data_IF_399165970763
#
_entry.id   IF_399165970763
#
_cell.length_a   1.000
_cell.length_b   1.000
_cell.length_c   1.000
_cell.angle_alpha   90.00
_cell.angle_beta   90.00
_cell.angle_gamma   90.00
#
_symmetry.space_group_name_H-M   'P 1'
#
loop_
_entity.id
_entity.type
_entity.pdbx_description
1 polymer ?
#
# COMPACT_ATOMS: atom_id res chain seq x y z
N UNK A 1 7.80 -15.16 46.68
CA UNK A 1 7.71 -14.06 45.45
C UNK A 1 6.80 -15.13 43.82
N UNK A 2 5.65 -14.70 43.23
CA UNK A 2 5.09 -14.79 42.50
C UNK A 2 5.84 -14.40 41.39
N UNK A 3 6.69 -14.62 40.59
CA UNK A 3 6.93 -14.48 39.48
C UNK A 3 5.27 -14.46 38.46
N UNK A 4 4.65 -13.60 37.56
CA UNK A 4 3.85 -13.48 37.06
C UNK A 4 4.48 -13.27 35.72
N UNK A 5 4.29 -15.06 35.00
CA UNK A 5 4.93 -14.26 33.75
C UNK A 5 3.72 -13.89 32.59
N UNK A 6 3.86 -12.78 32.10
CA UNK A 6 3.48 -11.60 31.23
C UNK A 6 3.78 -12.93 29.60
N UNK A 7 2.86 -13.59 29.19
CA UNK A 7 2.97 -14.27 28.37
C UNK A 7 2.63 -13.21 26.81
N UNK A 8 3.51 -12.06 26.69
CA UNK A 8 3.64 -11.98 25.28
C UNK A 8 2.83 -12.73 24.05
N UNK A 9 1.78 -13.41 24.31
CA UNK A 9 1.83 -14.22 23.09
C UNK A 9 1.53 -13.02 21.71
N UNK A 10 2.00 -13.28 20.71
CA UNK A 10 1.77 -13.40 19.34
C UNK A 10 0.43 -13.87 19.22
N UNK A 11 -0.86 -13.52 19.12
CA UNK A 11 -1.85 -14.57 18.19
C UNK A 11 -1.32 -15.49 17.48
N UNK A 12 -1.95 -16.48 17.67
CA UNK A 12 -1.66 -17.68 16.53
C UNK A 12 -2.11 -17.32 15.10
N UNK A 13 -1.32 -17.41 14.17
CA UNK A 13 -1.07 -16.89 12.82
C UNK A 13 -2.14 -16.85 12.35
N UNK A 14 -2.23 -16.05 11.53
CA UNK A 14 -3.57 -15.90 10.67
C UNK A 14 -3.12 -16.53 9.68
N UNK A 15 -4.10 -18.26 9.22
CA UNK A 15 -3.63 -19.60 8.54
C UNK A 15 -3.43 -18.80 7.32
N UNK A 16 -4.45 -17.79 6.67
CA UNK A 16 -4.60 -17.30 4.89
C UNK A 16 -4.36 -15.44 5.22
N UNK A 17 -4.05 -15.27 4.02
CA UNK A 17 -3.99 -13.72 4.01
C UNK A 17 -5.17 -13.34 3.71
N UNK A 18 -5.56 -12.07 4.81
CA UNK A 18 -6.85 -11.14 4.46
C UNK A 18 -6.61 -10.29 3.66
N UNK A 19 -7.50 -10.96 2.36
CA UNK A 19 -8.05 -9.93 1.39
C UNK A 19 -9.14 -9.58 1.22
N UNK A 20 -9.27 -8.62 0.86
CA UNK A 20 -10.29 -7.32 0.23
C UNK A 20 -9.96 -6.93 -1.08
N UNK A 21 -10.93 -7.42 -1.62
CA UNK A 21 -10.86 -6.28 -3.56
C UNK A 21 -11.92 -5.38 -2.67
N UNK A 22 -10.90 -4.42 -3.52
CA UNK A 22 -11.37 -2.85 -3.55
C UNK A 22 -11.84 -2.39 -4.89
N UNK A 23 -12.81 -1.81 -4.80
CA UNK A 23 -13.48 -1.90 -6.38
C UNK A 23 -13.97 0.05 -6.56
N UNK A 24 -13.48 0.57 -5.04
CA UNK A 24 -14.12 2.35 -5.50
C UNK A 24 -13.03 2.67 -4.37
N UNK A 25 -13.14 3.97 -3.97
CA UNK A 25 -12.54 4.98 -3.09
C UNK A 25 -12.51 4.27 -2.17
N UNK A 26 -11.48 4.38 -1.01
CA UNK A 26 -11.31 3.52 0.46
C UNK A 26 -10.55 4.78 1.66
N UNK A 27 -11.20 4.71 2.50
CA UNK A 27 -10.26 5.31 3.70
C UNK A 27 -9.85 4.22 4.35
N UNK A 28 -8.60 3.90 4.65
CA UNK A 28 -7.90 3.17 5.25
C UNK A 28 -8.32 3.42 6.95
N UNK A 29 -8.25 2.32 7.42
CA UNK A 29 -8.20 2.80 9.62
C UNK A 29 -7.02 1.72 9.88
N UNK A 30 -7.06 1.98 11.29
CA UNK A 30 -5.71 0.85 11.76
C UNK A 30 -6.70 -0.25 11.75
N UNK A 31 -7.54 -0.91 11.48
CA UNK A 31 -8.47 -2.07 11.89
C UNK A 31 -8.19 -2.49 10.42
N UNK A 32 -7.69 -2.16 8.96
CA UNK A 32 -7.06 -2.66 8.09
C UNK A 32 -5.82 -2.65 7.89
N UNK A 33 -5.07 -3.12 9.27
CA UNK A 33 -3.87 -3.43 8.80
C UNK A 33 -3.24 -4.64 9.14
N UNK A 34 -2.67 -5.38 7.71
CA UNK A 34 -2.13 -6.25 7.95
C UNK A 34 -2.98 -6.91 6.35
N UNK A 35 -4.14 -6.28 6.07
CA UNK A 35 -5.08 -6.67 4.89
C UNK A 35 -4.08 -6.28 3.71
N UNK A 36 -4.45 -7.75 2.48
CA UNK A 36 -3.61 -7.42 1.35
C UNK A 36 -5.34 -6.76 0.27
N UNK A 37 -5.13 -5.61 -0.07
CA UNK A 37 -5.98 -5.16 -0.97
C UNK A 37 -5.88 -5.59 -2.45
N UNK A 38 -6.79 -6.18 -3.23
CA UNK A 38 -6.93 -6.52 -4.45
C UNK A 38 -7.83 -5.25 -5.07
N UNK A 39 -7.01 -3.98 -5.89
CA UNK A 39 -7.50 -3.48 -7.21
C UNK A 39 -8.08 -4.39 -8.25
N UNK A 40 -9.83 -4.33 -7.80
CA UNK A 40 -10.21 -4.92 -9.01
C UNK A 40 -11.96 -4.09 -9.46
N UNK A 41 -11.63 -3.17 -10.10
CA UNK A 41 -12.19 -1.89 -10.42
C UNK A 41 -11.88 -1.68 -12.18
N UNK A 42 -12.45 -1.66 -13.20
CA UNK A 42 -11.96 -1.11 -14.33
C UNK A 42 -11.68 0.46 -14.18
N UNK A 43 -12.17 1.01 -13.82
CA UNK A 43 -11.90 2.40 -13.47
C UNK A 43 -10.56 2.63 -11.63
N UNK A 44 -10.21 3.13 -11.94
CA UNK A 44 -8.82 3.40 -11.12
C UNK A 44 -9.81 4.30 -9.75
N UNK A 45 -9.37 4.44 -8.53
CA UNK A 45 -10.07 5.27 -7.32
C UNK A 45 -8.71 5.74 -6.65
N UNK A 46 -9.06 6.25 -5.64
CA UNK A 46 -8.74 7.38 -4.62
C UNK A 46 -8.50 6.57 -3.21
N UNK A 47 -7.49 5.54 -2.97
CA UNK A 47 -7.47 4.80 -1.61
C UNK A 47 -6.65 6.18 -0.50
N UNK A 48 -6.96 6.51 0.61
CA UNK A 48 -6.42 7.36 1.80
C UNK A 48 -5.68 6.41 2.54
N UNK A 49 -4.74 7.06 2.77
CA UNK A 49 -3.87 6.33 3.92
C UNK A 49 -4.33 6.92 5.51
N UNK A 50 -4.30 6.55 6.37
CA UNK A 50 -4.34 7.19 7.56
C UNK A 50 -3.53 8.10 7.74
N UNK A 51 -3.46 9.07 8.63
CA UNK A 51 -1.96 9.94 9.46
C UNK A 51 -1.41 9.14 9.90
N UNK A 52 0.24 9.10 9.68
CA UNK A 52 1.33 8.91 10.27
C UNK A 52 1.20 9.00 11.39
N UNK A 53 1.05 9.33 12.33
CA UNK A 53 1.19 9.87 13.38
C UNK A 53 -0.03 8.81 14.62
N UNK A 54 -0.92 8.40 13.93
CA UNK A 54 -1.87 7.43 14.52
C UNK A 54 -1.54 5.89 14.14
N UNK A 55 -0.34 5.87 13.09
CA UNK A 55 -0.35 4.37 12.31
C UNK A 55 0.77 4.42 12.10
N UNK A 56 2.02 4.17 13.65
CA UNK A 56 2.86 3.31 13.35
C UNK A 56 2.37 2.03 13.86
N UNK A 57 3.15 1.09 13.21
CA UNK A 57 3.18 -0.04 12.44
C UNK A 57 1.94 -0.89 11.78
N UNK A 58 1.43 0.31 10.97
CA UNK A 58 0.54 -0.48 10.31
C UNK A 58 1.30 -0.47 9.00
N UNK A 59 0.55 -2.07 8.46
CA UNK A 59 0.99 -2.40 6.99
C UNK A 59 -0.50 -2.59 6.22
N UNK A 60 -0.26 -2.31 4.73
CA UNK A 60 -0.72 -2.47 4.07
C UNK A 60 0.19 -2.84 2.24
N UNK A 61 -0.77 -4.23 2.01
CA UNK A 61 -0.26 -4.33 0.40
C UNK A 61 -1.61 -4.21 -0.90
N UNK A 62 -1.23 -3.14 -1.72
CA UNK A 62 -1.84 -3.26 -2.94
C UNK A 62 -1.43 -3.99 -3.83
N UNK A 63 -2.38 -4.93 -4.64
CA UNK A 63 -2.40 -5.90 -5.96
C UNK A 63 -3.26 -5.09 -6.64
N UNK A 64 -2.84 -5.17 -8.14
CA UNK A 64 -3.99 -4.87 -9.64
C UNK A 64 -4.05 -6.41 -9.24
N UNK A 65 -5.24 -6.33 -9.25
CA UNK A 65 -6.37 -7.53 -9.79
C UNK A 65 -7.08 -7.72 -11.09
N UNK A 66 -7.03 -6.31 -11.79
CA UNK A 66 -7.90 -6.58 -12.70
C UNK A 66 -7.29 -5.13 -13.36
N UNK A 67 -6.94 -5.03 -14.42
CA UNK A 67 -6.64 -4.15 -15.39
C UNK A 67 -7.29 -2.93 -15.68
N UNK A 68 -7.52 -2.11 -15.23
CA UNK A 68 -8.15 -0.74 -15.65
C UNK A 68 -7.60 0.99 -16.73
N UNK A 69 -9.05 0.92 -17.60
CA UNK A 69 -8.18 1.57 -18.90
C UNK A 69 -8.60 3.27 -18.73
N UNK A 70 -8.89 3.49 -17.94
CA UNK A 70 -9.63 4.97 -17.43
C UNK A 70 -9.05 6.02 -16.75
N UNK A 71 -8.75 5.43 -15.69
CA UNK A 71 -8.18 5.95 -14.71
C UNK A 71 -7.51 5.43 -13.55
N UNK A 72 -5.89 6.13 -13.15
CA UNK A 72 -5.22 5.20 -12.39
C UNK A 72 -5.71 5.20 -10.79
N UNK A 73 -5.20 3.59 -10.37
CA UNK A 73 -5.57 4.00 -8.86
C UNK A 73 -4.67 4.46 -7.98
N UNK A 74 -4.79 5.76 -7.04
CA UNK A 74 -4.04 5.72 -6.22
C UNK A 74 -4.02 5.72 -4.81
N UNK A 75 -2.78 5.65 -3.97
CA UNK A 75 -2.84 5.66 -2.87
C UNK A 75 -1.99 6.87 -2.38
N UNK A 76 -3.01 7.35 -0.95
CA UNK A 76 -2.59 9.03 -0.66
C UNK A 76 -2.39 9.19 0.56
N UNK A 77 -1.57 9.29 0.90
CA UNK A 77 -1.39 10.23 1.94
C UNK A 77 -1.52 11.68 2.13
N UNK A 78 -1.65 12.11 3.45
CA UNK A 78 -2.12 13.53 3.51
C UNK A 78 -1.25 14.17 3.33
N UNK A 79 0.20 13.78 3.37
CA UNK A 79 1.49 14.79 3.69
C UNK A 79 2.84 14.10 2.67
N UNK A 80 3.68 14.68 2.49
CA UNK A 80 4.60 14.06 1.68
C UNK A 80 5.54 13.50 2.82
N UNK A 81 5.06 11.73 3.31
CA UNK A 81 5.66 11.12 3.57
C UNK A 81 5.94 9.88 3.57
N UNK A 82 6.00 9.37 2.03
CA UNK A 82 6.44 8.54 1.34
C UNK A 82 7.27 8.28 0.89
N UNK A 83 8.50 6.94 1.52
CA UNK A 83 9.96 6.93 1.63
C UNK A 83 9.87 5.25 1.05
N UNK A 84 11.42 5.37 0.27
CA UNK A 84 11.63 4.11 -0.33
C UNK A 84 11.42 3.82 -1.94
N UNK A 85 11.27 2.93 -2.19
CA UNK A 85 11.26 2.47 -3.75
C UNK A 85 10.34 1.33 -4.43
N UNK A 86 10.03 1.74 -5.68
CA UNK A 86 9.30 0.37 -6.15
C UNK A 86 10.24 -0.08 -7.88
N UNK A 87 10.28 -1.54 -7.88
CA UNK A 87 11.30 -1.51 -9.43
C UNK A 87 10.27 -1.90 -10.15
N UNK A 88 10.35 -1.02 -11.23
CA UNK A 88 9.32 -0.91 -12.56
C UNK A 88 10.03 -0.74 -13.53
N UNK A 89 9.65 -2.21 -14.39
CA UNK A 89 10.54 -2.63 -15.55
C UNK A 89 11.69 -2.75 -15.36
N UNK A 90 12.47 -3.13 -14.66
CA UNK A 90 13.61 -3.31 -13.93
C UNK A 90 14.69 -2.03 -13.71
N UNK A 91 13.89 -0.63 -13.43
CA UNK A 91 14.41 0.23 -13.15
C UNK A 91 13.92 0.65 -11.58
N UNK A 92 14.75 1.33 -10.95
CA UNK A 92 14.38 2.00 -9.39
C UNK A 92 13.94 3.46 -9.53
N UNK A 93 12.61 3.52 -8.95
CA UNK A 93 11.73 4.23 -8.90
C UNK A 93 11.84 4.94 -7.59
N UNK A 94 12.40 6.01 -7.54
CA UNK A 94 12.96 6.31 -5.51
C UNK A 94 11.39 7.07 -5.31
N UNK A 95 10.96 7.05 -3.96
CA UNK A 95 9.96 7.96 -3.44
C UNK A 95 10.82 8.69 -2.61
N UNK A 96 10.75 10.08 -2.75
CA UNK A 96 11.45 10.77 -1.84
C UNK A 96 10.45 11.74 -1.19
N UNK A 97 10.24 12.32 0.20
CA UNK A 97 8.92 13.00 0.67
C UNK A 97 7.72 13.42 -0.59
N UNK A 98 7.44 11.73 -0.89
CA UNK A 98 6.33 11.55 -2.08
C UNK A 98 4.92 11.34 -1.18
N UNK A 99 3.58 11.59 -1.63
CA UNK A 99 2.79 11.58 -0.76
C UNK A 99 1.67 10.99 -2.06
N UNK A 100 2.18 10.32 -3.20
CA UNK A 100 0.57 9.84 -3.49
C UNK A 100 1.61 8.27 -4.64
N UNK A 101 1.27 7.24 -4.25
CA UNK A 101 1.67 5.99 -4.85
C UNK A 101 0.84 6.17 -6.52
N UNK A 102 0.80 6.33 -7.55
CA UNK A 102 -0.31 6.36 -8.49
C UNK A 102 0.33 4.46 -9.19
N UNK A 103 -0.92 3.74 -9.97
CA UNK A 103 -0.73 2.53 -10.45
C UNK A 103 -1.57 3.36 -11.64
N UNK A 104 -0.71 3.66 -13.05
CA UNK A 104 -1.06 4.24 -13.91
C UNK A 104 -1.96 3.31 -15.17
N UNK A 105 -3.12 3.91 -15.56
CA UNK A 105 -4.29 3.52 -16.32
C UNK A 105 -3.28 2.88 -17.71
N UNK A 106 -3.67 1.66 -17.72
CA UNK A 106 -3.57 0.83 -19.16
C UNK A 106 -1.58 0.81 -19.86
N UNK A 107 -1.04 0.63 -18.57
CA UNK A 107 0.29 1.16 -18.26
C UNK A 107 0.45 -0.47 -17.52
N UNK A 108 -0.53 0.00 -16.36
CA UNK A 108 -0.42 -1.78 -15.06
C UNK A 108 -0.43 -2.68 -15.85
N UNK A 109 0.15 -3.81 -15.18
CA UNK A 109 0.07 -5.50 -15.32
C UNK A 109 -0.70 -5.92 -13.89
N UNK A 110 -1.48 -6.88 -14.33
CA UNK A 110 -2.00 -7.80 -13.29
C UNK A 110 -1.25 -8.54 -12.30
N UNK A 111 -0.73 -8.01 -11.19
CA UNK A 111 0.33 -8.46 -10.38
C UNK A 111 1.36 -7.61 -10.05
N UNK A 112 1.47 -6.03 -10.67
CA UNK A 112 2.10 -5.27 -9.98
C UNK A 112 1.32 -5.08 -8.48
N UNK A 113 2.33 -4.32 -7.78
CA UNK A 113 2.10 -4.47 -6.31
C UNK A 113 2.86 -3.26 -5.89
N UNK A 114 2.32 -2.75 -4.16
CA UNK A 114 2.91 -1.78 -4.00
C UNK A 114 2.76 -2.33 -2.11
N UNK A 115 3.65 -2.19 -1.17
CA UNK A 115 3.37 -2.47 0.08
C UNK A 115 4.03 -1.38 1.11
N UNK A 116 3.27 -0.93 1.96
CA UNK A 116 4.12 0.26 2.66
C UNK A 116 3.98 -0.65 4.32
N UNK A 117 4.61 -0.02 4.96
CA UNK A 117 4.84 0.16 6.37
C UNK A 117 5.12 1.33 6.80
N UNK A 118 4.61 1.58 8.29
CA UNK A 118 4.57 2.90 8.55
C UNK A 118 4.99 2.88 10.05
N UNK A 119 6.33 4.04 10.43
CA UNK A 119 6.69 3.72 11.88
C UNK A 119 6.62 5.04 12.87
N UNK A 120 5.19 5.90 12.00
CA UNK A 120 4.36 7.15 12.95
C UNK A 120 5.23 8.12 12.06
N UNK A 121 5.91 8.08 11.46
CA UNK A 121 6.29 9.46 10.77
C UNK A 121 6.42 9.35 9.66
N UNK A 122 6.64 8.08 8.93
CA UNK A 122 6.91 8.07 7.29
C UNK A 122 5.92 6.85 7.00
N UNK A 123 5.85 6.58 6.17
CA UNK A 123 4.95 5.13 5.09
C UNK A 123 6.54 4.88 4.34
N UNK A 124 7.27 3.71 4.44
CA UNK A 124 7.72 2.98 3.63
C UNK A 124 7.24 2.30 2.58
N UNK A 125 7.42 2.65 1.23
CA UNK A 125 6.96 1.91 0.20
C UNK A 125 8.29 0.82 -0.36
N UNK A 126 7.37 -0.32 -0.35
CA UNK A 126 8.34 -0.86 -1.62
C UNK A 126 7.61 -2.15 -2.45
N UNK A 127 7.52 -2.36 -3.86
CA UNK A 127 6.78 -2.88 -4.74
C UNK A 127 7.57 -3.01 -6.11
N UNK A 128 6.64 -3.95 -7.19
CA UNK A 128 7.04 -3.92 -8.32
C UNK A 128 6.27 -3.67 -9.42
N UNK A 129 6.74 -2.79 -10.49
CA UNK A 129 5.45 -2.96 -12.11
C UNK A 129 6.84 -3.59 -12.44
N UNK A 130 5.41 -4.60 -14.08
CA UNK A 130 6.36 -5.02 -14.84
C UNK A 130 6.72 -4.03 -16.07
N UNK A 131 5.48 -3.41 -16.38
CA UNK A 131 5.54 -2.37 -17.54
C UNK A 131 6.51 -0.92 -17.00
N UNK A 132 6.70 -0.27 -17.86
CA UNK A 132 7.87 1.12 -17.38
C UNK A 132 6.61 1.80 -17.11
N UNK A 133 6.82 3.00 -16.29
CA UNK A 133 5.62 3.39 -15.86
C UNK A 133 4.38 3.06 -15.57
N UNK A 134 4.32 2.03 -15.04
CA UNK A 134 3.16 0.82 -13.72
C UNK A 134 3.38 1.95 -13.02
N UNK A 135 4.16 1.88 -12.08
CA UNK A 135 3.62 2.54 -10.85
C UNK A 135 4.56 3.84 -11.13
N UNK A 136 4.08 5.21 -10.18
CA UNK A 136 4.91 5.94 -10.55
C UNK A 136 4.82 6.28 -8.91
N UNK A 137 5.73 7.45 -8.45
CA UNK A 137 6.09 7.75 -7.02
C UNK A 137 5.91 9.36 -7.09
N UNK A 138 4.96 10.33 -6.64
CA UNK A 138 5.08 11.88 -7.00
C UNK A 138 4.35 12.19 -6.14
N UNK A 139 4.90 13.88 -5.36
CA UNK A 139 4.33 14.84 -4.11
C UNK A 139 3.65 15.51 -5.51
N UNK A 140 2.22 15.86 -5.38
CA UNK A 140 1.31 16.45 -5.40
C UNK A 140 0.73 17.61 -4.66
#
# INVERSE_FOLDING_TARGET
MSTTYLAVTNDTERQLANVEAVTGATTLTAEDSGKVFILKAAAGAQITLPAVATSAGLRFKFIVGLAFATTDWTVKAATNVIEGSVLVNGAHVAGVDENTISFVASAESIGDFAELVCDGTNWYVNGSGVSAGAITLTAV
#
